data_IF_833662775541
#
_entry.id   IF_833662775541
#
_cell.length_a   1.000
_cell.length_b   1.000
_cell.length_c   1.000
_cell.angle_alpha   90.00
_cell.angle_beta   90.00
_cell.angle_gamma   90.00
#
_symmetry.space_group_name_H-M   'P 1'
#
loop_
_entity.id
_entity.type
_entity.pdbx_description
1 polymer ?
#
# COMPACT_ATOMS: atom_id res chain seq x y z
N UNK A 1 9.33 15.70 -16.51
CA UNK A 1 10.92 15.79 -15.86
C UNK A 1 11.28 13.94 -16.46
N UNK A 2 12.32 13.63 -15.90
CA UNK A 2 13.01 12.45 -16.49
C UNK A 2 12.16 11.51 -15.69
N UNK A 3 12.17 11.33 -14.32
CA UNK A 3 11.14 10.14 -13.52
C UNK A 3 10.18 9.92 -14.02
N UNK A 4 9.33 11.12 -14.37
CA UNK A 4 7.93 10.41 -14.94
C UNK A 4 7.92 9.61 -16.14
N UNK A 5 8.83 10.19 -17.11
CA UNK A 5 9.05 9.07 -18.63
C UNK A 5 9.61 8.12 -18.05
N UNK A 6 10.71 7.93 -17.01
CA UNK A 6 11.29 6.58 -16.91
C UNK A 6 10.79 6.23 -15.95
N UNK A 7 9.07 6.25 -15.08
CA UNK A 7 7.74 5.48 -14.81
C UNK A 7 7.36 5.09 -15.48
N UNK A 8 6.54 5.82 -16.74
CA UNK A 8 6.23 4.99 -17.87
C UNK A 8 6.94 3.86 -18.25
N UNK A 9 8.05 3.92 -18.53
CA UNK A 9 8.73 2.97 -19.27
C UNK A 9 8.98 1.64 -18.21
N UNK A 10 8.85 2.17 -16.98
CA UNK A 10 9.09 0.76 -15.82
C UNK A 10 7.52 0.30 -16.00
N UNK A 11 6.42 1.02 -15.84
CA UNK A 11 5.01 0.34 -16.03
C UNK A 11 4.92 -0.57 -17.51
N UNK A 12 5.45 0.38 -18.44
CA UNK A 12 4.90 -0.45 -19.81
C UNK A 12 6.06 -1.68 -19.97
N UNK A 13 7.25 -2.30 -19.10
CA UNK A 13 7.95 -3.01 -19.39
C UNK A 13 7.34 -4.04 -17.78
N UNK A 14 6.65 -3.45 -17.03
CA UNK A 14 5.47 -4.40 -15.61
C UNK A 14 4.46 -4.94 -16.33
N UNK A 15 4.05 -4.74 -17.85
CA UNK A 15 2.92 -5.18 -17.83
C UNK A 15 3.37 -6.46 -18.71
N UNK A 16 4.25 -6.70 -19.10
CA UNK A 16 4.76 -8.03 -19.91
C UNK A 16 4.73 -8.81 -18.96
N UNK A 17 4.67 -8.88 -17.59
CA UNK A 17 4.41 -9.64 -16.21
C UNK A 17 3.17 -9.80 -15.60
N UNK A 18 2.54 -8.75 -16.11
CA UNK A 18 1.08 -8.67 -15.56
C UNK A 18 0.22 -9.81 -15.49
N UNK A 19 -1.04 -9.76 -15.23
CA UNK A 19 -2.19 -10.81 -15.50
C UNK A 19 -2.80 -10.48 -17.39
N UNK A 20 -2.97 -11.43 -17.89
CA UNK A 20 -3.97 -11.43 -18.97
C UNK A 20 -4.64 -10.45 -19.03
N UNK A 21 -5.46 -10.27 -18.34
CA UNK A 21 -6.59 -8.48 -18.01
C UNK A 21 -6.10 -7.56 -17.58
N UNK A 22 -5.14 -7.52 -17.31
CA UNK A 22 -4.47 -6.57 -16.53
C UNK A 22 -5.01 -5.09 -16.02
N UNK A 23 -5.41 -5.14 -17.68
CA UNK A 23 -5.95 -3.40 -18.36
C UNK A 23 -7.47 -3.44 -18.21
N UNK A 24 -8.05 -4.73 -18.22
CA UNK A 24 -9.50 -4.86 -18.53
C UNK A 24 -10.91 -4.72 -17.20
N UNK A 25 -10.06 -5.17 -16.09
CA UNK A 25 -10.60 -4.78 -14.74
C UNK A 25 -10.19 -4.31 -13.59
N UNK A 26 -11.12 -4.00 -12.42
CA UNK A 26 -11.02 -3.17 -11.33
C UNK A 26 -10.00 -4.01 -10.53
N UNK A 27 -9.45 -3.85 -9.30
CA UNK A 27 -8.19 -4.39 -8.76
C UNK A 27 -8.39 -5.71 -7.77
N UNK A 28 -10.19 -5.43 -7.60
CA UNK A 28 -10.44 -6.94 -7.13
C UNK A 28 -10.62 -8.26 -8.00
N UNK A 29 -11.61 -7.92 -9.46
CA UNK A 29 -11.22 -8.19 -10.24
C UNK A 29 -10.05 -9.24 -11.10
N UNK A 30 -8.82 -8.44 -10.78
CA UNK A 30 -7.77 -8.75 -11.42
C UNK A 30 -6.98 -8.92 -10.27
N UNK A 31 -6.46 -7.79 -9.79
CA UNK A 31 -5.21 -8.27 -8.30
C UNK A 31 -5.41 -9.45 -7.87
N UNK A 32 -6.88 -9.21 -6.80
CA UNK A 32 -6.77 -9.87 -5.69
C UNK A 32 -7.15 -11.09 -5.95
N UNK A 33 -8.22 -11.45 -7.17
CA UNK A 33 -8.10 -12.49 -7.90
C UNK A 33 -7.27 -13.54 -8.07
N UNK A 34 -6.12 -12.90 -8.99
CA UNK A 34 -5.34 -13.73 -9.65
C UNK A 34 -4.17 -13.95 -8.84
N UNK A 35 -3.51 -13.38 -7.43
CA UNK A 35 -3.25 -13.61 -6.49
C UNK A 35 -3.81 -14.59 -5.35
N UNK A 36 -5.56 -14.69 -4.95
CA UNK A 36 -6.01 -15.41 -4.46
C UNK A 36 -5.76 -17.18 -4.94
N UNK A 37 -5.88 -16.91 -6.17
CA UNK A 37 -5.82 -17.95 -7.09
C UNK A 37 -4.34 -18.73 -7.28
N UNK A 38 -3.72 -18.02 -6.88
CA UNK A 38 -1.70 -18.71 -7.01
C UNK A 38 -1.02 -18.05 -8.31
N UNK A 39 -1.68 -17.25 -8.82
CA UNK A 39 -1.33 -17.14 -10.02
C UNK A 39 -0.29 -15.85 -10.56
N UNK A 40 -0.40 -14.99 -9.30
CA UNK A 40 0.61 -14.06 -9.09
C UNK A 40 1.63 -14.16 -7.65
N UNK A 41 3.03 -14.14 -8.11
CA UNK A 41 3.64 -14.34 -7.13
C UNK A 41 3.81 -12.75 -6.48
N UNK A 42 3.54 -11.84 -7.05
CA UNK A 42 3.74 -10.35 -6.14
C UNK A 42 2.57 -9.55 -6.92
N UNK A 43 1.98 -8.93 -5.86
CA UNK A 43 0.96 -7.70 -6.52
C UNK A 43 0.82 -6.17 -5.78
N UNK A 44 0.52 -5.31 -6.17
CA UNK A 44 0.53 -3.88 -5.64
C UNK A 44 -0.56 -3.91 -5.21
N UNK A 45 -1.16 -3.46 -3.98
CA UNK A 45 -2.44 -3.31 -3.54
C UNK A 45 -2.43 -2.45 -2.04
N UNK A 46 -3.78 -1.83 -2.00
CA UNK A 46 -3.98 -1.37 -0.59
C UNK A 46 -3.83 -2.73 0.51
N UNK A 47 -2.98 -2.46 1.85
CA UNK A 47 -2.56 -3.45 2.77
C UNK A 47 -3.99 -4.30 3.16
N UNK A 48 -4.95 -3.32 3.75
CA UNK A 48 -6.26 -3.39 3.91
C UNK A 48 -7.24 -4.63 2.83
N UNK A 49 -7.51 -4.20 1.96
CA UNK A 49 -8.04 -4.41 1.08
C UNK A 49 -7.36 -5.92 0.46
N UNK A 50 -6.07 -6.21 0.25
CA UNK A 50 -5.41 -7.50 -0.20
C UNK A 50 -5.24 -8.29 1.62
N UNK A 51 -5.35 -7.54 2.50
CA UNK A 51 -4.86 -8.75 3.57
C UNK A 51 -6.71 -9.37 3.88
N UNK A 52 -8.10 -8.21 3.60
CA UNK A 52 -9.20 -8.81 3.76
C UNK A 52 -9.81 -9.78 2.88
N UNK A 53 -9.33 -9.89 1.47
CA UNK A 53 -9.37 -10.44 0.69
C UNK A 53 -8.45 -11.44 0.55
N UNK A 54 -7.25 -11.77 1.04
CA UNK A 54 -6.98 -13.73 1.04
C UNK A 54 -7.55 -14.32 2.40
N UNK A 55 -8.29 -13.15 3.25
CA UNK A 55 -9.09 -14.60 4.76
C UNK A 55 -9.71 -15.48 4.15
N UNK A 56 -9.05 -16.50 4.11
CA UNK A 56 -10.09 -18.11 4.32
C UNK A 56 -10.61 -18.78 2.49
N UNK A 57 -10.61 -20.40 3.19
CA UNK A 57 -11.26 -20.96 2.21
C UNK A 57 -12.53 -20.70 1.68
N UNK A 58 -13.28 -20.63 0.95
CA UNK A 58 -12.33 -21.51 -0.36
C UNK A 58 -12.08 -20.26 -1.44
N UNK A 59 -11.99 -18.95 -0.74
CA UNK A 59 -11.75 -17.58 -1.91
C UNK A 59 -10.38 -17.62 -1.71
N UNK A 60 -9.18 -17.81 -1.55
CA UNK A 60 -7.80 -17.83 -1.79
C UNK A 60 -6.99 -19.29 -1.60
N UNK A 61 -6.01 -19.60 -2.33
CA UNK A 61 -5.41 -20.54 -2.06
C UNK A 61 -3.72 -20.11 -1.58
N UNK A 62 -3.70 -19.20 -0.63
CA UNK A 62 -2.58 -18.27 -0.44
C UNK A 62 -3.20 -17.68 0.77
N UNK A 63 -3.68 -18.07 1.59
CA UNK A 63 -4.62 -17.56 2.50
C UNK A 63 -3.78 -18.01 3.65
N UNK A 64 -3.03 -17.55 4.61
CA UNK A 64 -2.38 -17.44 5.70
C UNK A 64 -0.48 -17.41 5.08
N UNK A 65 -0.30 -17.51 3.66
CA UNK A 65 0.67 -17.54 3.20
C UNK A 65 1.67 -16.01 2.80
N UNK A 66 0.55 -14.77 2.76
CA UNK A 66 0.68 -13.90 2.15
C UNK A 66 1.65 -13.20 3.47
N UNK A 67 2.75 -12.16 2.83
CA UNK A 67 3.61 -11.29 3.35
C UNK A 67 3.26 -9.92 2.73
N UNK A 68 3.84 -8.96 3.68
CA UNK A 68 3.83 -7.73 3.15
C UNK A 68 5.28 -7.22 3.02
N UNK A 69 5.44 -5.88 2.36
CA UNK A 69 6.79 -5.50 2.00
C UNK A 69 6.38 -4.00 1.40
N UNK A 70 7.53 -3.06 2.03
CA UNK A 70 7.77 -1.94 1.32
C UNK A 70 7.98 -1.70 -0.22
N UNK A 71 7.56 -0.91 -0.69
CA UNK A 71 7.79 -0.97 -2.53
C UNK A 71 9.09 -0.66 -2.47
N UNK A 72 9.20 -1.46 -3.49
CA UNK A 72 11.18 -1.59 -4.05
C UNK A 72 11.52 -0.17 -4.35
N UNK A 73 12.78 0.61 -3.83
CA UNK A 73 13.50 1.52 -4.17
C UNK A 73 14.03 1.61 -5.15
N UNK A 74 14.42 2.88 -6.14
CA UNK A 74 15.54 3.01 -6.72
C UNK A 74 16.93 3.54 -6.83
N UNK A 75 17.98 3.01 -7.52
CA UNK A 75 18.98 3.86 -7.60
C UNK A 75 19.54 4.91 -8.04
N UNK A 76 18.45 5.78 -8.48
CA UNK A 76 17.97 7.21 -8.92
C UNK A 76 17.18 7.73 -8.26
N UNK A 77 17.30 9.13 -7.77
CA UNK A 77 16.60 9.79 -7.73
C UNK A 77 16.35 11.25 -8.56
N UNK A 78 14.78 11.66 -8.32
CA UNK A 78 14.72 12.72 -8.87
C UNK A 78 15.65 14.32 -7.98
N UNK A 79 16.63 14.56 -8.83
CA UNK A 79 16.69 16.08 -8.69
C UNK A 79 16.08 17.38 -8.82
N UNK A 80 15.24 17.41 -7.68
CA UNK A 80 14.30 18.65 -7.86
C UNK A 80 14.82 20.08 -7.99
N UNK A 81 15.86 20.22 -8.17
CA UNK A 81 16.42 21.65 -9.16
C UNK A 81 17.09 21.64 -10.64
N UNK A 82 17.64 20.18 -11.11
CA UNK A 82 17.92 19.98 -12.49
C UNK A 82 16.60 19.31 -13.09
N UNK A 83 15.65 18.96 -12.27
CA UNK A 83 14.84 17.86 -13.21
C UNK A 83 15.17 16.60 -13.88
N UNK A 84 16.06 16.24 -13.41
CA UNK A 84 16.82 14.78 -13.60
C UNK A 84 17.13 14.17 -12.81
N UNK A 85 17.32 12.93 -13.43
CA UNK A 85 17.30 11.43 -12.72
C UNK A 85 19.29 11.84 -12.34
N UNK A 86 19.79 11.54 -11.01
CA UNK A 86 20.83 11.48 -9.96
C UNK A 86 20.80 10.08 -9.46
N UNK A 87 22.32 9.61 -9.55
CA UNK A 87 22.90 8.82 -8.60
C UNK A 87 22.25 8.33 -7.83
N UNK A 88 22.16 7.62 -6.73
CA UNK A 88 21.72 8.03 -5.38
C UNK A 88 23.19 7.65 -4.67
N UNK A 89 23.31 8.14 -3.33
CA UNK A 89 24.47 8.17 -2.68
C UNK A 89 24.56 8.09 -0.91
N UNK A 90 25.24 7.56 -0.07
CA UNK A 90 25.24 7.71 1.43
C UNK A 90 24.78 9.77 1.64
N UNK A 91 24.80 10.68 1.22
CA UNK A 91 24.51 11.86 1.34
C UNK A 91 23.10 11.91 1.20
N UNK A 92 22.54 11.14 0.34
CA UNK A 92 21.29 11.82 -0.60
C UNK A 92 20.35 10.81 -0.71
N UNK A 93 20.38 9.54 -0.13
CA UNK A 93 19.72 8.46 -0.10
C UNK A 93 19.99 7.48 1.07
N UNK A 94 19.00 6.77 1.31
CA UNK A 94 18.99 5.85 2.38
C UNK A 94 20.03 4.39 1.74
N UNK A 95 21.11 4.49 2.59
CA UNK A 95 22.14 3.13 2.15
C UNK A 95 21.94 2.61 3.08
N UNK A 96 21.02 2.26 3.99
CA UNK A 96 20.94 1.22 5.21
C UNK A 96 19.30 1.10 5.44
N UNK A 97 19.64 -0.32 5.19
CA UNK A 97 18.11 -1.33 5.27
C UNK A 97 18.09 -2.59 4.81
N UNK A 98 17.40 -3.37 4.45
CA UNK A 98 17.34 -4.66 3.90
C UNK A 98 17.97 -5.00 2.93
N UNK A 99 17.56 -3.86 2.17
CA UNK A 99 17.34 -3.96 0.25
C UNK A 99 18.68 -3.12 0.05
N UNK A 100 19.26 -2.49 1.17
CA UNK A 100 20.98 -1.74 1.02
C UNK A 100 21.93 -3.25 1.07
N UNK A 101 21.62 -3.86 2.47
CA UNK A 101 22.43 -4.92 2.65
C UNK A 101 22.33 -6.01 1.82
N UNK A 102 21.25 -6.42 1.18
CA UNK A 102 21.17 -7.47 -0.40
C UNK A 102 22.03 -6.72 -1.59
N UNK A 103 21.76 -5.66 -1.77
CA UNK A 103 22.47 -5.28 -3.14
C UNK A 103 23.52 -4.38 -3.34
N UNK A 104 23.83 -4.21 -1.90
CA UNK A 104 25.20 -3.54 -1.45
C UNK A 104 24.76 -1.79 -2.47
N UNK A 105 23.73 -1.30 -2.86
CA UNK A 105 23.40 -0.41 -3.31
C UNK A 105 22.46 0.67 -2.58
N UNK A 106 23.12 2.39 -2.57
CA UNK A 106 21.96 3.16 -2.00
C UNK A 106 20.70 3.40 -2.78
N UNK A 107 19.30 2.85 -2.05
CA UNK A 107 18.40 3.29 -2.44
C UNK A 107 17.39 4.39 -2.11
N UNK A 108 16.69 5.06 -3.35
CA UNK A 108 15.98 5.98 -3.01
C UNK A 108 14.42 5.35 -2.80
N UNK A 109 14.02 5.41 -1.79
CA UNK A 109 12.59 4.66 -1.40
C UNK A 109 12.06 5.77 -0.83
N UNK A 110 10.98 5.62 -0.94
CA UNK A 110 9.66 6.35 -0.50
C UNK A 110 10.03 6.76 0.66
N UNK A 111 10.00 7.46 1.75
CA UNK A 111 10.55 7.70 3.15
C UNK A 111 9.02 7.53 4.15
N UNK A 112 7.65 7.93 3.37
CA UNK A 112 6.56 7.53 3.61
C UNK A 112 5.33 6.65 2.70
N UNK A 113 4.97 5.71 2.80
CA UNK A 113 3.84 4.58 2.33
C UNK A 113 3.14 5.56 1.80
N UNK A 114 2.12 5.49 0.40
CA UNK A 114 1.36 6.01 0.11
C UNK A 114 0.48 5.87 0.76
N UNK A 115 -0.44 7.24 0.99
CA UNK A 115 -1.50 7.68 2.55
C UNK A 115 -2.68 7.84 1.43
N UNK A 116 -3.67 6.78 1.65
CA UNK A 116 -4.83 6.82 1.10
C UNK A 116 -5.94 6.29 2.48
N UNK A 117 -7.29 6.43 2.10
CA UNK A 117 -8.47 5.99 2.94
C UNK A 117 -9.28 6.40 2.64
N UNK A 118 -10.61 6.22 3.27
CA UNK A 118 -11.70 6.12 3.20
C UNK A 118 -12.02 7.93 4.21
N UNK A 119 -12.77 9.15 4.32
CA UNK A 119 -13.02 9.33 5.19
C UNK A 119 -14.76 9.85 5.37
N UNK A 120 -15.01 9.67 6.28
CA UNK A 120 -16.60 9.92 6.90
C UNK A 120 -16.95 11.17 6.24
N UNK A 121 -18.19 11.85 5.96
CA UNK A 121 -18.84 12.66 5.82
C UNK A 121 -20.36 12.91 5.78
N UNK A 122 -20.95 14.07 6.60
CA UNK A 122 -22.02 14.30 6.64
C UNK A 122 -22.54 14.99 5.53
N UNK A 123 -24.23 14.73 4.90
CA UNK A 123 -24.59 15.18 3.99
C UNK A 123 -25.15 16.58 4.47
N UNK A 124 -24.69 17.86 4.03
CA UNK A 124 -25.46 18.63 4.64
C UNK A 124 -27.14 19.03 3.71
N UNK A 125 -27.91 18.54 3.27
CA UNK A 125 -28.82 18.31 3.16
C UNK A 125 -30.03 17.33 3.98
N UNK A 126 -29.29 16.62 4.81
CA UNK A 126 -30.13 15.49 6.03
C UNK A 126 -30.83 16.86 6.94
N UNK A 127 -31.32 16.08 7.25
CA UNK A 127 -32.53 17.09 8.62
C UNK A 127 -31.14 16.91 9.66
N UNK A 128 -31.43 17.98 10.61
CA UNK A 128 -30.40 17.94 11.85
C UNK A 128 -30.48 16.77 12.52
N UNK A 129 -31.35 15.82 12.81
CA UNK A 129 -31.26 15.02 13.83
C UNK A 129 -30.30 13.71 13.02
N UNK A 130 -30.71 13.24 11.66
CA UNK A 130 -29.60 12.78 10.91
C UNK A 130 -28.12 12.92 10.89
N UNK A 131 -27.67 14.36 10.78
CA UNK A 131 -26.83 14.82 10.58
C UNK A 131 -25.56 14.61 11.88
N UNK A 132 -26.69 14.54 13.52
CA UNK A 132 -26.19 14.67 14.51
C UNK A 132 -25.90 13.20 15.05
N UNK A 133 -26.94 12.38 14.28
CA UNK A 133 -26.89 10.68 14.80
C UNK A 133 -25.69 9.58 13.49
N UNK A 134 -25.43 10.50 12.74
CA UNK A 134 -24.44 9.79 11.71
C UNK A 134 -22.66 10.69 11.84
N UNK A 135 -22.87 11.85 12.48
CA UNK A 135 -21.67 12.02 13.15
C UNK A 135 -21.33 11.50 14.74
N UNK A 136 -22.35 10.99 15.25
CA UNK A 136 -22.29 10.20 16.31
C UNK A 136 -21.59 9.41 16.33
N UNK A 137 -22.28 8.79 14.94
CA UNK A 137 -21.94 7.07 14.15
C UNK A 137 -20.34 7.38 13.77
N UNK A 138 -20.11 8.61 13.29
CA UNK A 138 -18.08 8.69 12.76
C UNK A 138 -17.29 8.51 14.13
N UNK A 139 -17.86 9.09 15.12
CA UNK A 139 -16.75 9.51 16.18
C UNK A 139 -17.07 8.07 16.98
N UNK A 140 -17.93 7.54 16.89
CA UNK A 140 -17.76 6.15 17.42
C UNK A 140 -16.89 5.18 16.64
N UNK A 141 -17.36 5.23 15.65
CA UNK A 141 -16.36 4.45 14.88
C UNK A 141 -15.13 4.44 14.88
N UNK A 142 -14.82 5.35 14.82
CA UNK A 142 -13.23 6.50 14.79
C UNK A 142 -12.61 6.25 15.67
N UNK A 143 -13.00 6.20 17.41
CA UNK A 143 -12.58 6.26 18.53
C UNK A 143 -11.55 4.96 18.52
N UNK A 144 -10.53 5.25 19.38
CA UNK A 144 -9.53 4.52 19.14
C UNK A 144 -9.90 2.66 20.29
N UNK A 145 -10.88 2.59 20.69
CA UNK A 145 -11.22 1.66 21.66
C UNK A 145 -11.75 0.61 20.19
N UNK A 146 -12.86 1.27 19.37
CA UNK A 146 -13.56 0.47 18.02
C UNK A 146 -12.30 0.00 17.25
N UNK A 147 -11.83 1.37 16.62
CA UNK A 147 -11.28 1.29 15.67
C UNK A 147 -9.67 0.53 15.69
N UNK A 148 -9.04 -0.03 16.56
CA UNK A 148 -8.32 -0.29 17.26
C UNK A 148 -8.06 -2.24 17.18
N UNK A 149 -9.44 -2.27 17.39
CA UNK A 149 -9.84 -3.85 16.98
C UNK A 149 -10.77 -4.00 15.86
N UNK A 150 -11.64 -3.21 15.13
CA UNK A 150 -12.06 -3.58 14.08
C UNK A 150 -11.56 -3.17 13.05
N UNK A 151 -10.65 -1.92 12.45
CA UNK A 151 -9.94 -1.76 11.57
C UNK A 151 -8.09 -2.57 11.69
N UNK A 152 -7.80 -2.64 12.53
CA UNK A 152 -6.30 -3.45 12.86
C UNK A 152 -6.51 -5.13 13.40
N UNK A 153 -7.45 -5.85 12.82
CA UNK A 153 -6.85 -6.94 13.73
C UNK A 153 -6.28 -7.91 13.03
N UNK A 154 -5.55 -8.21 14.09
CA UNK A 154 -4.52 -9.12 14.24
C UNK A 154 -2.99 -8.28 13.82
N UNK A 155 -2.65 -7.64 15.07
CA UNK A 155 -1.61 -7.40 15.49
C UNK A 155 -1.00 -8.51 15.76
N UNK A 156 0.24 -9.45 15.18
CA UNK A 156 1.02 -10.37 15.56
C UNK A 156 1.98 -9.92 16.94
N UNK A 157 1.03 -9.70 18.38
CA UNK A 157 2.81 -9.25 18.84
C UNK A 157 3.77 -9.59 18.69
N UNK A 158 4.79 -9.06 17.86
CA UNK A 158 6.20 -8.96 18.07
C UNK A 158 6.94 -9.39 16.53
N UNK A 159 5.54 -8.88 15.67
CA UNK A 159 6.12 -9.35 14.42
C UNK A 159 6.24 -8.21 13.57
N UNK A 160 7.69 -7.52 13.26
CA UNK A 160 7.75 -6.45 13.10
C UNK A 160 6.91 -5.29 12.02
N UNK A 161 5.99 -6.16 10.80
CA UNK A 161 5.41 -5.41 9.56
C UNK A 161 4.39 -6.92 9.17
N UNK A 162 3.11 -6.62 10.01
CA UNK A 162 1.87 -6.97 8.80
C UNK A 162 0.69 -6.24 8.28
N UNK A 163 1.14 -6.33 6.98
CA UNK A 163 0.00 -5.71 5.87
C UNK A 163 -1.35 -4.74 6.15
N UNK A 164 -1.44 -4.44 7.54
CA UNK A 164 -2.21 -2.56 7.93
C UNK A 164 -1.46 -2.10 8.84
N UNK A 165 -0.71 -2.48 9.52
CA UNK A 165 0.75 -1.94 10.60
C UNK A 165 1.78 -1.56 9.47
N UNK A 166 2.06 -0.38 8.73
CA UNK A 166 3.02 0.25 8.53
C UNK A 166 2.54 2.36 9.10
N UNK A 167 3.32 2.62 9.64
CA UNK A 167 3.31 4.10 9.87
C UNK A 167 1.72 4.70 10.35
N UNK A 168 0.44 4.53 10.46
CA UNK A 168 -0.73 5.23 11.05
C UNK A 168 -0.10 6.59 12.44
N UNK A 169 1.22 5.52 13.16
CA UNK A 169 1.79 6.59 13.82
C UNK A 169 2.40 8.07 13.39
N UNK A 170 1.29 8.63 12.77
CA UNK A 170 1.69 10.47 12.78
C UNK A 170 2.27 10.72 14.23
N UNK A 171 3.05 11.31 14.17
CA UNK A 171 3.91 12.22 15.73
C UNK A 171 3.20 13.31 15.19
#
# INVERSE_FOLDING_TARGET
GEAFVEKIRFTEEQFAYGADNEMEGCFDSTNIAKMNSGQCAMTYGWGDSFTEGAKGPPTSFVSGLIGTAQTPGSPVYLDRLSQKLAQCTGATCSCKGDDAASTNACLNVAPYTAFTGWSGAVSSFSSKYRQDDTTDFFAYASSPEVSLFDTIPNITGGAPFISVDPFRVSH
#
